data_IF_153269407101
#
_entry.id   IF_153269407101
#
_cell.length_a   1.000
_cell.length_b   1.000
_cell.length_c   1.000
_cell.angle_alpha   90.00
_cell.angle_beta   90.00
_cell.angle_gamma   90.00
#
_symmetry.space_group_name_H-M   'P 1'
#
loop_
_entity.id
_entity.type
_entity.pdbx_description
1 polymer ?
#
# COMPACT_ATOMS: atom_id res chain seq x y z
N UNK A 1 -6.02 5.23 20.21
CA UNK A 1 -7.60 4.88 20.26
C UNK A 1 -7.96 3.53 20.32
N UNK A 2 -6.96 2.36 20.92
CA UNK A 2 -7.20 0.81 21.11
C UNK A 2 -7.99 0.65 22.03
N UNK A 3 -8.30 0.99 23.56
CA UNK A 3 -9.22 0.91 23.84
C UNK A 3 -10.50 1.17 23.90
N UNK A 4 -11.08 1.94 23.05
CA UNK A 4 -11.93 2.46 22.85
C UNK A 4 -12.26 1.48 21.67
N UNK A 5 -12.07 1.17 20.69
CA UNK A 5 -12.47 0.08 19.87
C UNK A 5 -12.15 -1.35 20.49
N UNK A 6 -11.38 -1.60 21.36
CA UNK A 6 -11.61 -3.11 21.81
C UNK A 6 -12.64 -2.96 22.44
N UNK A 7 -13.42 -1.81 23.38
CA UNK A 7 -14.71 -2.40 23.94
C UNK A 7 -15.60 -1.96 23.10
N UNK A 8 -16.21 -1.10 22.41
CA UNK A 8 -17.01 -0.98 21.23
C UNK A 8 -17.26 -2.14 20.48
N UNK A 9 -16.00 -3.31 20.24
CA UNK A 9 -16.25 -4.54 19.83
C UNK A 9 -16.84 -5.58 20.90
N UNK A 10 -17.05 -5.27 21.55
CA UNK A 10 -16.82 -6.58 23.10
C UNK A 10 -16.01 -7.23 23.10
N UNK A 11 -14.79 -6.65 23.21
CA UNK A 11 -13.20 -6.92 23.49
C UNK A 11 -12.82 -6.30 24.60
N UNK A 12 -11.71 -6.79 24.90
CA UNK A 12 -10.63 -6.27 26.32
C UNK A 12 -9.33 -6.03 25.80
N UNK A 13 -8.72 -5.02 26.74
CA UNK A 13 -7.65 -5.22 26.25
C UNK A 13 -6.85 -5.03 27.69
N UNK A 14 -5.47 -5.72 27.80
CA UNK A 14 -4.59 -6.17 28.78
C UNK A 14 -3.34 -5.28 29.09
N UNK A 15 -2.89 -4.43 29.93
CA UNK A 15 -1.31 -4.48 29.73
C UNK A 15 -0.38 -4.30 30.83
N UNK A 16 0.64 -4.92 30.78
CA UNK A 16 1.62 -5.84 31.85
C UNK A 16 2.88 -4.88 31.84
N UNK A 17 3.38 -4.01 32.01
CA UNK A 17 4.59 -3.30 32.57
C UNK A 17 5.42 -3.42 33.69
N UNK A 18 7.00 -3.51 33.40
CA UNK A 18 7.67 -3.62 34.29
C UNK A 18 8.90 -3.23 34.01
N UNK A 19 9.46 -2.01 35.30
CA UNK A 19 10.82 -1.27 34.82
C UNK A 19 11.22 -2.13 35.18
N UNK A 20 12.63 -2.31 33.52
CA UNK A 20 13.65 -2.66 33.18
C UNK A 20 13.18 -4.78 33.07
N UNK A 21 12.27 -4.70 32.51
CA UNK A 21 11.36 -5.77 31.52
C UNK A 21 10.72 -5.55 30.34
N UNK A 22 10.35 -4.60 30.55
CA UNK A 22 9.23 -3.79 29.34
C UNK A 22 8.13 -4.36 29.76
N UNK A 23 6.95 -4.11 28.40
CA UNK A 23 5.55 -3.83 28.47
C UNK A 23 4.73 -4.96 27.33
N UNK A 24 4.16 -5.18 27.68
CA UNK A 24 2.87 -6.15 26.89
C UNK A 24 1.85 -5.41 27.07
N UNK A 25 1.13 -5.61 25.76
CA UNK A 25 -0.62 -5.37 25.39
C UNK A 25 -0.86 -6.60 24.60
N UNK A 26 -2.03 -6.82 25.53
CA UNK A 26 -2.93 -8.06 24.78
C UNK A 26 -4.23 -7.22 24.61
N UNK A 27 -4.53 -7.95 23.49
CA UNK A 27 -6.28 -7.36 22.77
C UNK A 27 -6.52 -8.51 22.79
N UNK A 28 -7.76 -9.16 23.45
CA UNK A 28 -8.57 -10.07 23.02
C UNK A 28 -9.79 -9.35 22.48
N UNK A 29 -10.76 -10.17 21.16
CA UNK A 29 -11.76 -9.71 20.32
C UNK A 29 -12.84 -10.97 20.44
N UNK A 30 -13.66 -11.09 20.52
CA UNK A 30 -14.62 -11.79 20.20
C UNK A 30 -14.34 -12.56 18.96
N UNK A 31 -14.12 -14.00 18.94
CA UNK A 31 -14.05 -15.06 17.64
C UNK A 31 -16.00 -14.75 17.25
N UNK A 32 -15.86 -14.46 15.74
CA UNK A 32 -16.87 -15.22 15.21
C UNK A 32 -17.09 -16.94 14.85
N UNK A 33 -18.14 -17.44 15.61
CA UNK A 33 -18.20 -19.01 15.23
C UNK A 33 -19.02 -19.40 14.59
N UNK A 34 -19.47 -18.27 13.43
CA UNK A 34 -20.19 -18.80 12.15
C UNK A 34 -19.58 -19.50 11.44
N UNK A 35 -19.90 -19.85 10.24
CA UNK A 35 -18.93 -20.63 8.95
C UNK A 35 -19.00 -19.25 8.15
N UNK A 36 -17.80 -19.07 8.02
CA UNK A 36 -17.64 -17.64 6.98
C UNK A 36 -18.69 -18.27 5.80
N UNK A 37 -19.61 -17.17 5.58
CA UNK A 37 -20.38 -16.84 4.37
C UNK A 37 -19.62 -16.26 3.31
N UNK A 38 -18.63 -16.75 2.76
CA UNK A 38 -17.90 -16.04 1.38
C UNK A 38 -19.48 -15.65 0.53
N UNK A 39 -19.54 -14.56 0.46
CA UNK A 39 -20.75 -13.76 -0.19
C UNK A 39 -20.09 -14.26 -1.54
N UNK A 40 -20.99 -15.04 -2.08
CA UNK A 40 -21.08 -15.86 -3.34
C UNK A 40 -21.29 -14.19 -4.81
N UNK A 41 -21.15 -13.32 -4.35
CA UNK A 41 -20.86 -12.05 -5.06
C UNK A 41 -19.40 -12.03 -5.00
N UNK A 42 -18.66 -12.66 -4.17
CA UNK A 42 -17.13 -12.15 -4.13
C UNK A 42 -16.56 -13.24 -5.55
N UNK A 43 -18.09 -14.21 -5.74
CA UNK A 43 -16.96 -15.68 -6.82
C UNK A 43 -16.63 -14.88 -8.24
N UNK A 44 -17.23 -13.42 -8.50
CA UNK A 44 -16.31 -12.85 -9.84
C UNK A 44 -14.71 -12.41 -9.41
N UNK A 45 -14.16 -12.56 -8.32
CA UNK A 45 -12.85 -12.56 -8.51
C UNK A 45 -11.88 -14.10 -9.37
N UNK A 46 -12.21 -13.86 -10.32
CA UNK A 46 -11.03 -14.30 -11.37
C UNK A 46 -9.79 -15.21 -10.54
N UNK A 47 -9.53 -16.21 -10.65
CA UNK A 47 -8.52 -16.27 -10.02
C UNK A 47 -7.27 -15.60 -10.17
N UNK A 48 -6.77 -15.15 -9.15
CA UNK A 48 -5.72 -13.89 -9.62
C UNK A 48 -4.87 -14.79 -10.37
N UNK A 49 -4.49 -14.61 -11.63
CA UNK A 49 -3.87 -14.81 -13.11
C UNK A 49 -2.45 -14.26 -12.38
N UNK A 50 -1.49 -15.54 -11.98
CA UNK A 50 -0.43 -14.92 -11.71
C UNK A 50 0.50 -14.10 -13.09
N UNK A 51 0.91 -13.35 -12.50
CA UNK A 51 1.41 -12.10 -13.78
C UNK A 51 1.89 -13.35 -14.36
N UNK A 52 2.28 -12.46 -15.49
CA UNK A 52 3.35 -13.11 -16.51
C UNK A 52 4.61 -12.61 -15.72
N UNK A 53 5.29 -13.98 -15.46
CA UNK A 53 6.57 -13.63 -14.90
C UNK A 53 6.91 -12.12 -15.45
N UNK A 54 7.45 -11.57 -14.59
CA UNK A 54 8.17 -10.18 -15.24
C UNK A 54 7.86 -8.75 -14.61
N UNK A 55 6.52 -8.69 -14.51
CA UNK A 55 6.44 -7.14 -14.39
C UNK A 55 6.83 -6.42 -12.67
N UNK A 56 7.58 -5.48 -12.93
CA UNK A 56 8.40 -4.44 -11.86
C UNK A 56 7.78 -3.77 -11.18
N UNK A 57 7.45 -3.86 -9.92
CA UNK A 57 6.92 -2.28 -8.84
C UNK A 57 7.98 -2.18 -8.40
N UNK A 58 8.44 -0.31 -8.60
CA UNK A 58 8.73 0.01 -7.45
C UNK A 58 8.04 1.00 -6.09
N UNK A 59 8.39 0.53 -5.12
CA UNK A 59 7.39 0.55 -3.73
C UNK A 59 8.61 1.96 -3.14
N UNK A 60 7.98 3.23 -3.11
CA UNK A 60 8.49 4.08 -2.27
C UNK A 60 7.78 4.83 -1.20
N UNK A 61 8.22 4.04 0.01
CA UNK A 61 7.76 4.66 1.60
C UNK A 61 8.77 5.35 2.20
N UNK A 62 8.52 6.15 3.26
CA UNK A 62 9.39 6.02 4.12
C UNK A 62 9.55 5.58 5.57
N UNK A 63 8.28 4.90 5.25
CA UNK A 63 8.04 3.87 6.79
C UNK A 63 8.16 2.45 6.23
N UNK A 64 9.30 1.52 6.99
CA UNK A 64 10.12 0.55 6.38
C UNK A 64 8.68 -0.72 6.95
N UNK A 65 8.03 -0.58 7.99
CA UNK A 65 6.91 -1.48 8.16
C UNK A 65 5.79 -1.76 6.56
N UNK A 66 5.34 -0.06 6.19
CA UNK A 66 4.69 0.11 5.18
C UNK A 66 5.30 -0.57 4.04
N UNK A 67 6.65 -0.33 3.45
CA UNK A 67 7.30 -1.31 2.27
C UNK A 67 7.37 -2.93 3.20
N UNK A 68 7.77 -3.24 4.07
CA UNK A 68 7.64 -4.57 4.19
C UNK A 68 6.36 -5.05 3.90
N UNK A 69 5.56 -4.67 4.60
CA UNK A 69 3.95 -5.16 4.06
C UNK A 69 3.59 -5.27 2.76
N UNK A 70 4.26 -4.13 1.81
CA UNK A 70 3.84 -4.12 0.55
C UNK A 70 4.58 -4.92 0.01
N UNK A 71 5.74 -5.22 0.10
CA UNK A 71 6.70 -6.45 -0.42
C UNK A 71 6.32 -7.71 -0.23
N UNK A 72 6.14 -7.77 1.07
CA UNK A 72 5.39 -9.92 1.24
C UNK A 72 4.12 -9.42 0.31
N UNK A 73 2.68 -9.06 0.74
CA UNK A 73 1.66 -8.73 -0.16
C UNK A 73 1.89 -9.20 -1.58
N UNK A 74 2.90 -8.17 -2.30
CA UNK A 74 3.04 -8.01 -3.47
C UNK A 74 3.99 -9.42 -4.06
N UNK A 75 5.13 -9.39 -3.56
CA UNK A 75 5.79 -10.63 -3.74
C UNK A 75 5.26 -11.96 -3.71
N UNK A 76 4.22 -12.40 -3.00
CA UNK A 76 3.74 -13.72 -2.89
C UNK A 76 2.06 -13.43 -4.06
N UNK A 77 2.53 -12.55 -5.13
CA UNK A 77 1.49 -12.52 -5.73
C UNK A 77 2.55 -12.55 -7.87
N UNK A 78 3.97 -12.51 -7.26
CA UNK A 78 4.57 -12.56 -8.38
C UNK A 78 5.44 -11.59 -9.24
N UNK A 79 5.19 -9.91 -8.56
CA UNK A 79 5.64 -9.65 -8.86
C UNK A 79 7.05 -9.16 -8.46
N UNK A 80 7.92 -8.29 -9.41
CA UNK A 80 9.77 -8.02 -9.01
C UNK A 80 9.72 -6.85 -8.79
N UNK A 81 9.91 -6.95 -7.28
CA UNK A 81 9.74 -5.47 -6.09
C UNK A 81 11.20 -4.82 -6.04
N UNK A 82 11.38 -3.64 -6.11
CA UNK A 82 12.08 -2.93 -5.56
C UNK A 82 11.59 -1.75 -4.62
N UNK A 83 12.75 -1.51 -3.91
CA UNK A 83 12.35 -0.42 -2.88
C UNK A 83 13.16 0.63 -2.85
N UNK A 84 12.65 1.82 -2.29
CA UNK A 84 13.19 3.16 -2.10
C UNK A 84 12.76 3.78 -1.06
N UNK A 85 13.51 4.08 0.02
CA UNK A 85 13.09 4.86 1.12
C UNK A 85 12.66 6.73 1.48
N UNK A 86 13.25 6.82 0.04
CA UNK A 86 12.62 8.64 -0.08
C UNK A 86 12.57 8.99 -1.45
N UNK A 87 11.99 10.24 -1.80
CA UNK A 87 11.71 10.32 -2.89
C UNK A 87 12.63 10.38 -3.72
N UNK A 88 13.99 10.27 -3.60
CA UNK A 88 15.05 11.20 -4.03
C UNK A 88 15.91 10.02 -4.56
N UNK A 89 15.77 8.54 -3.89
CA UNK A 89 16.14 6.88 -4.16
C UNK A 89 15.61 6.79 -5.20
N UNK A 90 14.11 7.09 -4.94
CA UNK A 90 12.64 6.58 -5.98
C UNK A 90 12.97 7.44 -7.30
N UNK A 91 13.33 8.54 -7.48
CA UNK A 91 13.87 9.23 -8.70
C UNK A 91 14.59 9.04 -9.33
N UNK A 92 15.86 8.63 -8.58
CA UNK A 92 16.68 8.15 -9.28
C UNK A 92 16.84 6.52 -9.74
N UNK A 93 15.76 5.58 -9.62
CA UNK A 93 15.73 5.01 -10.05
C UNK A 93 14.70 4.63 -11.17
N UNK A 94 13.93 5.53 -11.14
CA UNK A 94 12.77 6.33 -11.90
C UNK A 94 13.83 6.27 -13.35
N UNK A 95 14.98 6.82 -13.44
CA UNK A 95 15.81 8.04 -14.32
C UNK A 95 16.69 6.76 -14.61
N UNK A 96 17.01 5.88 -13.86
CA UNK A 96 17.69 4.44 -14.27
C UNK A 96 17.48 3.76 -15.40
N UNK A 97 18.21 3.04 -16.21
CA UNK A 97 17.36 2.09 -17.13
C UNK A 97 16.92 0.84 -16.74
N UNK A 98 16.32 0.24 -15.40
CA UNK A 98 16.07 -0.69 -14.67
C UNK A 98 14.40 -0.44 -15.37
N UNK A 99 14.05 -1.75 -15.73
CA UNK A 99 12.59 -1.98 -16.05
C UNK A 99 11.40 -1.27 -14.71
N UNK A 100 10.40 -0.88 -14.57
CA UNK A 100 9.85 -0.24 -14.18
C UNK A 100 8.32 -0.39 -14.77
N UNK A 101 7.12 -1.24 -14.27
CA UNK A 101 6.09 -0.78 -14.77
C UNK A 101 5.08 0.20 -14.15
N UNK A 102 5.20 -0.10 -12.66
CA UNK A 102 4.40 0.10 -11.60
C UNK A 102 5.45 1.37 -10.33
N UNK A 103 4.92 2.46 -10.03
CA UNK A 103 5.20 2.93 -9.26
C UNK A 103 3.88 2.96 -8.02
N UNK A 104 4.44 2.36 -6.90
CA UNK A 104 4.00 2.46 -5.63
C UNK A 104 4.43 3.50 -4.70
N UNK A 105 3.58 4.71 -4.52
CA UNK A 105 4.61 5.63 -3.87
C UNK A 105 3.52 6.68 -2.61
N UNK A 106 3.91 6.64 -1.25
CA UNK A 106 3.60 7.64 -0.35
C UNK A 106 3.67 8.84 -0.89
N UNK A 107 2.94 9.41 -0.81
CA UNK A 107 2.86 10.84 -1.04
C UNK A 107 3.06 11.78 0.13
N UNK A 108 2.91 11.69 1.32
CA UNK A 108 3.79 12.42 2.37
C UNK A 108 4.92 12.02 2.54
N UNK A 109 6.15 11.89 1.28
CA UNK A 109 7.16 11.78 1.75
C UNK A 109 8.08 12.90 2.26
N UNK A 110 9.15 12.70 3.07
CA UNK A 110 10.33 13.69 3.54
C UNK A 110 10.85 13.93 2.48
N UNK A 111 12.02 14.85 3.18
CA UNK A 111 13.38 15.57 1.95
C UNK A 111 12.55 16.39 0.85
N UNK A 112 11.38 17.06 1.10
CA UNK A 112 11.46 18.27 -0.07
C UNK A 112 11.00 17.74 -1.41
N UNK A 113 11.00 16.72 -1.90
CA UNK A 113 9.64 16.61 -3.11
C UNK A 113 9.12 15.38 -2.39
N UNK A 114 7.70 16.07 -2.54
CA UNK A 114 6.55 14.83 -2.24
C UNK A 114 6.43 14.03 -3.51
N UNK A 115 6.09 12.91 -2.85
CA UNK A 115 5.43 11.64 -4.10
C UNK A 115 4.82 11.65 -5.26
N UNK A 116 3.80 12.93 -5.27
CA UNK A 116 3.62 13.38 -6.55
C UNK A 116 4.66 13.97 -7.48
N UNK A 117 5.29 14.86 -7.07
CA UNK A 117 6.17 15.56 -7.42
C UNK A 117 7.22 14.73 -8.30
N UNK A 118 7.38 13.75 -7.47
CA UNK A 118 8.42 12.59 -7.80
C UNK A 118 7.92 11.64 -9.01
N UNK A 119 6.63 11.18 -8.83
CA UNK A 119 5.97 10.63 -9.81
C UNK A 119 5.90 10.99 -11.35
N UNK A 120 5.36 12.45 -10.91
CA UNK A 120 5.34 13.86 -12.44
C UNK A 120 6.52 13.66 -12.78
N UNK A 121 7.98 13.82 -12.39
CA UNK A 121 9.06 14.05 -12.77
C UNK A 121 9.64 12.52 -13.28
N UNK A 122 8.72 11.42 -12.70
CA UNK A 122 8.97 10.36 -13.34
C UNK A 122 8.78 9.87 -14.62
N UNK A 123 7.93 10.08 -14.70
CA UNK A 123 6.58 10.46 -16.18
C UNK A 123 7.70 11.65 -17.21
N UNK A 124 7.80 12.04 -17.24
CA UNK A 124 8.56 13.25 -17.97
C UNK A 124 9.81 11.98 -18.46
N UNK A 125 9.88 11.50 -18.06
CA UNK A 125 10.96 10.10 -18.54
C UNK A 125 10.77 8.81 -19.20
N UNK A 126 9.07 8.49 -18.47
CA UNK A 126 8.89 7.18 -18.26
C UNK A 126 7.18 7.71 -18.82
N UNK A 127 6.92 8.14 -19.85
CA UNK A 127 5.35 8.45 -20.23
C UNK A 127 4.31 7.69 -20.07
N UNK A 128 4.62 6.14 -19.91
CA UNK A 128 3.58 4.81 -19.77
C UNK A 128 3.93 4.32 -18.52
N UNK A 129 4.78 5.15 -17.25
CA UNK A 129 4.52 4.81 -15.86
C UNK A 129 3.37 4.67 -15.41
N UNK A 130 2.72 3.52 -14.91
CA UNK A 130 1.62 3.37 -14.09
C UNK A 130 1.94 4.25 -12.41
N UNK A 131 0.97 4.79 -12.11
CA UNK A 131 1.44 5.02 -10.54
C UNK A 131 0.02 5.02 -9.79
N UNK A 132 0.26 4.30 -8.54
CA UNK A 132 -0.42 4.05 -7.62
C UNK A 132 -0.25 5.24 -6.02
N UNK A 133 -1.03 5.91 -5.74
CA UNK A 133 -0.36 6.98 -4.65
C UNK A 133 -1.19 6.25 -3.71
N UNK A 134 -0.22 6.07 -2.32
CA UNK A 134 -0.72 5.63 -1.25
C UNK A 134 -1.14 7.47 -0.01
N UNK A 135 -2.14 7.04 0.53
CA UNK A 135 -2.25 9.11 1.34
C UNK A 135 -3.08 8.66 2.44
N UNK A 136 -2.82 9.47 3.36
CA UNK A 136 -3.74 9.50 4.91
C UNK A 136 -4.57 10.44 4.19
N UNK A 137 -6.12 10.21 4.74
CA UNK A 137 -6.89 10.79 4.87
C UNK A 137 -7.18 12.30 4.65
N UNK A 138 -5.74 13.19 5.01
CA UNK A 138 -5.77 14.39 4.78
C UNK A 138 -4.98 14.76 3.49
N UNK A 139 -4.30 14.25 3.09
CA UNK A 139 -3.90 13.95 2.07
C UNK A 139 -4.25 13.71 0.76
N UNK A 140 -5.49 12.72 0.48
CA UNK A 140 -6.27 12.24 -0.30
C UNK A 140 -7.34 13.84 -0.72
N UNK A 141 -7.62 14.71 0.04
CA UNK A 141 -8.25 15.78 0.17
C UNK A 141 -7.46 16.44 -0.82
N UNK A 142 -6.27 16.83 -0.51
CA UNK A 142 -5.53 17.51 -1.71
C UNK A 142 -5.18 17.02 -3.07
N UNK A 143 -5.03 15.84 -3.32
CA UNK A 143 -5.04 15.24 -4.38
C UNK A 143 -6.35 15.23 -5.38
N UNK A 144 -7.31 15.61 -4.99
CA UNK A 144 -8.78 15.56 -5.72
C UNK A 144 -8.53 14.57 -7.22
N UNK A 145 -9.54 13.30 -7.10
CA UNK A 145 -9.63 12.30 -7.71
C UNK A 145 -9.44 13.33 -9.10
N UNK A 146 -10.29 14.40 -9.57
CA UNK A 146 -10.33 15.05 -10.81
C UNK A 146 -8.85 15.51 -11.10
N UNK A 147 -7.73 15.66 -10.17
CA UNK A 147 -6.39 15.99 -10.96
C UNK A 147 -5.20 14.78 -10.97
N UNK A 148 -5.85 13.46 -11.08
CA UNK A 148 -5.49 12.32 -11.47
C UNK A 148 -5.20 12.02 -12.84
N UNK A 149 -4.08 12.25 -13.65
CA UNK A 149 -3.81 11.98 -15.20
C UNK A 149 -4.16 10.38 -15.11
N UNK A 150 -3.97 10.59 -16.87
CA UNK A 150 -4.43 8.67 -17.17
C UNK A 150 -3.39 7.49 -16.58
N UNK A 151 -3.63 6.59 -16.23
CA UNK A 151 -2.49 5.71 -14.99
C UNK A 151 -2.09 5.71 -13.92
N UNK A 152 -2.88 6.89 -13.16
CA UNK A 152 -3.08 7.16 -12.07
C UNK A 152 -4.17 7.08 -11.30
N UNK A 153 -3.90 6.36 -9.87
CA UNK A 153 -4.92 5.96 -8.86
C UNK A 153 -4.32 6.03 -7.67
N UNK A 154 -5.21 6.20 -7.02
CA UNK A 154 -4.82 6.49 -5.34
C UNK A 154 -5.60 5.22 -3.76
N UNK A 155 -5.02 4.89 -2.97
CA UNK A 155 -5.88 4.31 -1.90
C UNK A 155 -5.42 5.29 -1.34
N UNK A 156 -6.36 5.09 0.21
CA UNK A 156 -6.00 6.01 1.22
C UNK A 156 -6.23 4.86 2.08
N UNK A 157 -5.14 5.11 3.13
CA UNK A 157 -4.41 4.50 3.98
C UNK A 157 -5.91 4.82 5.48
N UNK A 158 -5.81 4.14 6.64
CA UNK A 158 -5.56 2.67 6.43
C UNK A 158 -6.70 1.60 5.02
N UNK A 159 -5.37 0.67 4.56
CA UNK A 159 -6.41 -0.35 3.33
C UNK A 159 -6.02 -1.70 3.65
N UNK A 160 -7.01 -2.60 3.05
CA UNK A 160 -6.67 -4.01 3.28
C UNK A 160 -6.14 -4.30 2.19
N UNK A 161 -5.24 -5.70 2.52
CA UNK A 161 -4.26 -6.11 1.62
C UNK A 161 -4.98 -6.72 0.22
N UNK A 162 -6.18 -6.91 0.30
CA UNK A 162 -6.87 -7.59 -0.84
C UNK A 162 -7.67 -6.03 -1.90
N UNK A 163 -7.37 -4.82 -1.47
CA UNK A 163 -7.70 -3.16 -1.79
C UNK A 163 -6.64 -3.49 -2.59
N UNK A 164 -5.37 -3.68 -2.03
CA UNK A 164 -4.07 -2.90 -2.87
C UNK A 164 -3.54 -3.76 -4.02
N UNK A 165 -4.14 -5.26 -4.05
CA UNK A 165 -3.85 -6.43 -5.06
C UNK A 165 -4.67 -5.87 -5.99
N UNK A 166 -6.19 -5.62 -5.83
CA UNK A 166 -6.94 -5.35 -6.87
C UNK A 166 -6.65 -3.57 -7.37
N UNK A 167 -6.22 -2.84 -6.82
CA UNK A 167 -5.58 -1.74 -7.73
C UNK A 167 -4.42 -1.73 -8.38
N UNK A 168 -3.33 -3.14 -7.72
CA UNK A 168 -2.62 -3.07 -8.88
C UNK A 168 -3.10 -3.45 -9.68
N UNK A 169 -4.00 -4.65 -9.71
CA UNK A 169 -4.18 -5.60 -11.27
C UNK A 169 -4.63 -4.88 -11.86
N UNK A 170 -5.72 -4.09 -11.37
CA UNK A 170 -6.77 -2.97 -12.33
C UNK A 170 -5.69 -2.04 -13.10
N UNK A 171 -4.66 -1.88 -12.53
CA UNK A 171 -3.68 -0.78 -13.39
C UNK A 171 -2.73 -1.55 -14.15
N UNK A 172 -2.60 -2.86 -13.78
CA UNK A 172 -1.75 -3.36 -14.59
C UNK A 172 -2.34 -4.06 -15.70
N UNK A 173 -3.52 -4.48 -15.29
CA UNK A 173 -4.14 -4.96 -17.11
C UNK A 173 -4.32 -4.34 -17.76
N UNK A 174 -4.54 -2.77 -17.44
CA UNK A 174 -5.01 -1.48 -18.53
C UNK A 174 -3.94 -0.75 -19.05
#
# INVERSE_FOLDING_TARGET
MIYGFANQSGGRVRIQSQVGKGTSISLYLPRYDGTATRDESDVHQAPFEFTQSGETILIVDDEPTVRMLLTDALGDLGYTLIEAADSLAGLKLLRSDVHIDLLITDVGLPGGMNGRQMADAGREVRPHLKTLFITGYAENAAIGDEQLGPGMRVLTKPFAIDALAARVQELMSA
#
